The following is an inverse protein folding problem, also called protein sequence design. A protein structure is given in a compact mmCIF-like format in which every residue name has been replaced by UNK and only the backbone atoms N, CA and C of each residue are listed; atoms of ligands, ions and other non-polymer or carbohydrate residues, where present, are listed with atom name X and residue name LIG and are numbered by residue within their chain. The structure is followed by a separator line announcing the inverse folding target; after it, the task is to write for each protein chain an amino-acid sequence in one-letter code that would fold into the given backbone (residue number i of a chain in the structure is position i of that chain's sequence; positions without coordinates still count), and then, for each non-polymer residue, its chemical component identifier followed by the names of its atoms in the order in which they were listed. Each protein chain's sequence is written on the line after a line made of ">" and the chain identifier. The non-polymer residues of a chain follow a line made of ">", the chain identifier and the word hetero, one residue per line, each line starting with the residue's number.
data_IF_188653563326
#
_entry.id   IF_188653563326
#
_cell.length_a   1.000
_cell.length_b   1.000
_cell.length_c   1.000
_cell.angle_alpha   90.00
_cell.angle_beta   90.00
_cell.angle_gamma   90.00
#
_symmetry.space_group_name_H-M   'P 1'
#
loop_
_entity.id
_entity.type
_entity.pdbx_description
1 polymer ?
#
# COMPACT_ATOMS: atom_id res chain seq x y z
N UNK A 1 -7.17 -14.67 6.84
CA UNK A 1 -6.47 -14.35 6.99
C UNK A 1 -5.99 -13.04 6.10
N UNK A 2 -5.74 -11.83 5.62
CA UNK A 2 -4.83 -11.28 4.45
C UNK A 2 -3.22 -11.95 4.20
N UNK A 3 -3.22 -12.00 3.28
CA UNK A 3 -1.79 -11.97 3.08
C UNK A 3 -1.15 -10.91 2.17
N UNK A 4 0.17 -10.44 2.15
CA UNK A 4 0.66 -9.66 1.43
C UNK A 4 1.29 -10.48 -0.21
N UNK A 5 0.56 -10.00 -1.30
CA UNK A 5 0.81 -10.42 -2.47
C UNK A 5 1.71 -9.72 -3.35
N UNK A 6 1.48 -8.37 -3.15
CA UNK A 6 2.40 -6.88 -3.52
C UNK A 6 2.28 -5.71 -3.02
N UNK A 7 3.40 -5.32 -2.81
CA UNK A 7 3.73 -3.68 -2.45
C UNK A 7 4.18 -2.66 -3.59
N UNK A 8 3.67 -1.86 -4.16
CA UNK A 8 4.63 -0.63 -5.29
C UNK A 8 4.26 0.51 -4.48
N UNK A 9 4.92 0.93 -4.42
CA UNK A 9 5.66 2.72 -4.01
C UNK A 9 6.21 3.41 -4.98
N UNK A 10 5.59 4.56 -5.63
CA UNK A 10 6.38 5.47 -6.11
C UNK A 10 6.53 6.47 -5.39
N UNK A 11 7.55 7.65 -5.24
CA UNK A 11 7.81 8.94 -5.12
C UNK A 11 7.91 9.70 -6.48
N UNK A 12 7.14 11.33 -5.92
CA UNK A 12 7.74 12.24 -7.70
C UNK A 12 8.09 13.61 -6.80
N UNK A 13 8.82 13.70 -5.41
CA UNK A 13 9.74 14.60 -4.73
C UNK A 13 8.27 15.22 -3.78
N UNK A 14 6.67 14.85 -3.86
CA UNK A 14 5.90 15.52 -3.00
C UNK A 14 5.13 14.73 -2.63
N UNK A 15 4.95 13.83 -3.60
CA UNK A 15 3.68 13.04 -2.84
C UNK A 15 4.08 11.30 -3.08
N UNK A 16 3.82 10.43 -2.72
CA UNK A 16 4.04 9.31 -2.64
C UNK A 16 2.52 8.29 -2.86
N UNK A 17 2.73 7.70 -4.09
CA UNK A 17 1.46 6.90 -4.65
C UNK A 17 2.05 5.44 -4.88
N UNK A 18 1.08 4.50 -5.29
CA UNK A 18 1.42 2.71 -5.10
C UNK A 18 -0.35 2.62 -4.50
N UNK A 19 0.34 1.13 -4.51
CA UNK A 19 -1.00 0.15 -4.56
C UNK A 19 -0.56 -0.85 -3.42
N UNK A 20 -0.94 -1.68 -2.43
CA UNK A 20 -1.05 -2.75 -1.87
C UNK A 20 -1.79 -3.69 -2.13
N UNK A 21 -1.54 -4.59 -2.45
CA UNK A 21 -2.65 -5.84 -2.76
C UNK A 21 -2.52 -7.21 -1.74
N UNK A 22 -3.88 -7.67 -1.33
CA UNK A 22 -3.28 -8.54 -0.67
C UNK A 22 -4.42 -9.77 -1.06
N UNK A 23 -3.75 -11.38 -0.96
CA UNK A 23 -4.67 -12.54 -1.20
C UNK A 23 -5.57 -12.97 0.19
N UNK A 24 -6.33 -13.29 0.35
CA UNK A 24 -6.84 -14.43 1.45
C UNK A 24 -6.65 -16.00 0.52
N UNK A 25 -5.54 -16.71 1.83
CA UNK A 25 -5.76 -17.98 1.09
C UNK A 25 -6.32 -19.01 1.25
N UNK A 26 -7.46 -18.37 2.33
CA UNK A 26 -8.82 -19.46 2.16
C UNK A 26 -10.07 -19.29 1.22
N UNK A 27 -9.67 -18.36 0.09
CA UNK A 27 -10.35 -17.93 -1.05
C UNK A 27 -9.27 -17.65 -1.99
N UNK A 28 -8.42 -18.55 -2.44
CA UNK A 28 -7.23 -18.19 -3.29
C UNK A 28 -7.70 -17.45 -4.66
N UNK A 29 -8.89 -18.03 -5.39
CA UNK A 29 -9.63 -17.60 -6.82
C UNK A 29 -9.94 -16.53 -6.11
N UNK A 30 -10.48 -15.82 -5.17
CA UNK A 30 -11.00 -14.62 -5.06
C UNK A 30 -9.81 -13.05 -5.87
N UNK A 31 -10.37 -12.12 -6.44
CA UNK A 31 -9.97 -11.38 -6.51
C UNK A 31 -9.10 -10.87 -5.59
N UNK A 32 -7.73 -10.20 -6.08
CA UNK A 32 -7.39 -9.84 -4.75
C UNK A 32 -7.68 -9.00 -3.68
N UNK A 33 -7.36 -8.27 -2.70
CA UNK A 33 -7.62 -6.93 -2.17
C UNK A 33 -6.65 -5.74 -2.18
N UNK A 34 -6.59 -4.93 -3.38
CA UNK A 34 -6.47 -3.70 -3.91
C UNK A 34 -6.62 -2.47 -3.11
N UNK A 35 -5.38 -1.88 -2.18
CA UNK A 35 -5.50 -0.71 -1.88
C UNK A 35 -4.63 -0.15 -2.58
N UNK A 36 -4.92 1.20 -3.05
CA UNK A 36 -4.23 2.75 -3.46
C UNK A 36 -4.01 3.34 -2.60
N UNK A 37 -2.51 3.60 -2.54
CA UNK A 37 -1.91 4.54 -1.80
C UNK A 37 -2.07 5.94 -2.33
N UNK A 38 -2.14 6.79 -2.00
CA UNK A 38 -2.26 8.32 -2.66
C UNK A 38 -1.71 9.15 -1.19
N UNK A 39 -0.65 9.71 -1.08
CA UNK A 39 -0.38 10.50 0.13
C UNK A 39 -0.18 12.07 -0.69
N UNK A 40 -1.23 12.59 -0.28
CA UNK A 40 -1.13 14.27 -0.82
C UNK A 40 -0.77 15.27 0.43
N UNK A 41 -0.76 14.27 1.33
CA UNK A 41 -0.69 15.06 2.74
C UNK A 41 -1.95 15.77 3.22
N UNK A 42 -3.02 15.28 2.46
CA UNK A 42 -4.53 15.18 3.41
C UNK A 42 -5.18 13.80 3.08
N UNK A 43 -5.62 13.49 4.47
CA UNK A 43 -6.52 12.32 4.55
C UNK A 43 -7.78 12.24 3.38
N UNK A 44 -8.23 11.28 2.94
CA UNK A 44 -7.71 10.06 3.34
C UNK A 44 -6.26 9.66 2.43
N UNK A 45 -5.57 9.17 3.02
CA UNK A 45 -4.28 8.38 3.04
C UNK A 45 -4.09 7.11 1.75
N UNK A 46 -5.53 6.80 1.57
CA UNK A 46 -5.62 5.38 1.32
C UNK A 46 -7.22 5.39 0.40
N UNK A 47 -7.07 4.30 -0.58
CA UNK A 47 -8.37 4.22 -0.97
C UNK A 47 -8.77 2.40 -1.62
N UNK A 48 -9.48 1.77 -1.09
CA UNK A 48 -9.49 0.22 -1.68
C UNK A 48 -10.55 0.57 -3.21
N UNK A 49 -9.86 -0.42 -3.87
CA UNK A 49 -10.60 -0.07 -5.50
C UNK A 49 -10.68 -1.28 -6.11
N UNK A 50 -10.93 -2.57 -5.24
CA UNK A 50 -11.08 -3.66 -5.78
C UNK A 50 -12.62 -3.88 -6.10
N UNK A 51 -13.28 -3.36 -5.19
CA UNK A 51 -14.61 -3.45 -5.81
C UNK A 51 -15.63 -1.88 -5.81
N UNK A 52 -15.18 -1.20 -5.38
CA UNK A 52 -15.48 0.19 -5.61
C UNK A 52 -14.45 1.37 -5.40
N UNK A 53 -14.18 2.33 -6.40
CA UNK A 53 -13.07 3.30 -6.01
C UNK A 53 -13.47 4.50 -5.10
N UNK A 54 -15.02 4.52 -5.05
CA UNK A 54 -15.62 5.26 -4.35
C UNK A 54 -15.76 4.67 -2.57
N UNK A 55 -15.96 2.80 -2.40
CA UNK A 55 -15.65 2.51 -1.10
C UNK A 55 -14.65 2.86 -0.33
N UNK A 56 -14.15 3.63 1.27
CA UNK A 56 -13.28 3.93 1.45
C UNK A 56 -14.08 3.87 3.33
N UNK A 57 -14.20 2.60 3.47
CA UNK A 57 -14.51 1.67 4.89
C UNK A 57 -12.95 1.57 5.24
N UNK A 58 -12.83 2.28 6.46
CA UNK A 58 -11.62 2.85 6.80
C UNK A 58 -11.37 1.47 7.69
N UNK A 59 -12.61 0.76 8.19
CA UNK A 59 -12.69 -0.85 9.17
C UNK A 59 -12.64 -1.96 8.34
N UNK A 60 -12.46 -2.18 6.51
CA UNK A 60 -12.19 -2.96 6.01
C UNK A 60 -10.63 -3.58 6.33
N UNK A 61 -10.06 -5.07 6.49
CA UNK A 61 -9.50 -5.68 6.57
C UNK A 61 -8.14 -5.04 5.53
N UNK A 62 -8.47 -5.07 4.55
CA UNK A 62 -7.34 -4.89 3.61
C UNK A 62 -7.19 -3.17 3.91
N UNK A 63 -7.97 -2.50 4.34
CA UNK A 63 -7.46 -0.88 4.80
C UNK A 63 -6.24 -0.55 6.18
N UNK A 64 -7.04 -1.71 7.20
CA UNK A 64 -6.46 -2.06 8.52
C UNK A 64 -4.95 -2.34 8.07
N UNK A 65 -4.69 -3.39 7.03
CA UNK A 65 -3.29 -3.98 6.98
C UNK A 65 -2.38 -3.11 6.24
N UNK A 66 -2.87 -2.15 5.20
CA UNK A 66 -2.37 -1.41 4.49
C UNK A 66 -1.58 -0.35 5.71
N UNK A 67 -2.86 0.32 6.38
CA UNK A 67 -1.85 1.18 7.52
C UNK A 67 -1.11 0.96 8.28
N UNK A 68 -1.22 -0.49 8.69
CA UNK A 68 -0.35 -0.98 9.55
C UNK A 68 1.01 -1.40 8.78
N UNK A 69 0.93 -1.44 7.52
CA UNK A 69 2.27 -1.63 5.89
C UNK A 69 3.31 -0.25 6.26
N UNK A 70 1.96 0.85 6.04
CA UNK A 70 2.68 1.99 5.93
C UNK A 70 2.70 2.99 6.95
N UNK A 71 2.49 3.04 7.89
CA UNK A 71 3.32 2.97 9.30
C UNK A 71 4.38 2.00 9.82
N UNK A 72 4.78 1.25 9.35
CA UNK A 72 6.39 0.51 9.84
C UNK A 72 7.11 0.83 8.46
N UNK A 73 6.98 1.38 7.02
CA UNK A 73 7.79 1.82 6.35
C UNK A 73 8.17 3.39 6.45
N UNK A 74 6.86 4.33 7.16
CA UNK A 74 7.21 5.27 7.19
C UNK A 74 8.31 5.40 8.77
N UNK A 75 7.72 4.51 9.53
CA UNK A 75 8.66 4.54 10.77
C UNK A 75 10.06 4.06 11.02
N UNK A 76 10.29 3.43 10.05
CA UNK A 76 11.94 2.06 9.66
C UNK A 76 12.72 2.20 8.81
N UNK A 77 12.14 2.74 7.80
CA UNK A 77 12.36 2.95 6.61
C UNK A 77 12.34 4.23 5.79
N UNK A 78 12.44 5.55 5.98
CA UNK A 78 11.53 6.61 5.29
C UNK A 78 12.22 6.67 3.88
N UNK A 79 13.47 6.43 4.03
CA UNK A 79 14.75 6.40 3.53
C UNK A 79 14.78 5.79 2.05
N UNK A 80 13.90 4.99 2.24
CA UNK A 80 13.66 3.97 1.11
C UNK A 80 12.29 4.51 0.26
N UNK A 81 11.76 4.83 0.63
CA UNK A 81 10.65 5.26 -0.15
C UNK A 81 11.48 6.60 -1.45
N UNK A 82 10.62 5.86 -2.92
CA UNK A 82 11.31 6.57 -3.96
C UNK A 82 12.32 6.23 -4.34
N UNK A 83 13.46 5.51 -3.88
CA UNK A 83 14.57 4.82 -4.13
C UNK A 83 14.18 3.72 -5.47
N UNK A 84 14.94 3.22 -6.04
CA UNK A 84 15.10 2.22 -6.92
C UNK A 84 16.36 1.43 -6.34
N UNK A 85 16.80 0.50 -6.60
CA UNK A 85 17.88 -0.81 -7.04
C UNK A 85 19.30 -0.13 -7.14
N UNK A 86 19.10 0.69 -8.14
CA UNK A 86 20.23 1.44 -8.69
C UNK A 86 20.94 2.83 -7.77
N UNK A 87 19.84 3.14 -6.63
CA UNK A 87 19.95 3.85 -5.80
C UNK A 87 20.62 3.65 -4.11
N UNK A 88 20.82 2.19 -4.48
CA UNK A 88 21.38 1.77 -3.30
C UNK A 88 22.99 1.16 -3.73
N UNK A 89 24.02 1.06 -2.42
CA UNK A 89 25.43 1.01 -2.98
C UNK A 89 25.53 -0.75 -3.06
N UNK A 90 25.53 -1.33 -4.35
CA UNK A 90 26.07 -2.29 -4.37
C UNK A 90 27.67 -3.28 -3.38
N UNK A 91 27.31 -4.23 -3.47
CA UNK A 91 28.51 -4.77 -2.47
C UNK A 91 29.49 -4.98 -3.64
#
# INVERSE_FOLDING_TARGET
>A
MLQLLSLTLAYDDTRFFGSVMFTDPNHPDDKPATVLIDHTGEPPWFRLTNVDPTAQDPTAPPMVEAARIMRFVLRYTPDRIGRTPADFPQP
#
